data_IF_289034740647
#
_entry.id   IF_289034740647
#
_cell.length_a   1.000
_cell.length_b   1.000
_cell.length_c   1.000
_cell.angle_alpha   90.00
_cell.angle_beta   90.00
_cell.angle_gamma   90.00
#
_symmetry.space_group_name_H-M   'P 1'
#
loop_
_entity.id
_entity.type
_entity.pdbx_description
1 polymer ?
#
# COMPACT_ATOMS: atom_id res chain seq x y z
N UNK A 1 15.21 2.10 31.95
CA UNK A 1 15.16 1.67 30.63
C UNK A 1 13.92 1.74 29.48
N UNK A 2 14.02 2.81 29.13
CA UNK A 2 12.73 3.07 28.34
C UNK A 2 12.69 2.21 26.89
N UNK A 3 11.56 1.49 26.80
CA UNK A 3 11.21 0.64 26.01
C UNK A 3 11.65 1.48 24.57
N UNK A 4 12.77 1.13 23.99
CA UNK A 4 13.11 1.54 22.28
C UNK A 4 11.74 1.54 21.50
N UNK A 5 11.77 2.41 21.00
CA UNK A 5 10.13 3.03 20.39
C UNK A 5 9.76 1.94 19.52
N UNK A 6 9.04 1.23 19.60
CA UNK A 6 8.57 -0.07 19.19
C UNK A 6 8.17 0.81 18.21
N UNK A 7 8.05 0.90 16.50
CA UNK A 7 7.19 1.24 15.50
C UNK A 7 5.50 0.45 15.34
N UNK A 8 4.63 1.21 16.53
CA UNK A 8 3.08 0.35 16.29
C UNK A 8 2.77 -0.25 15.12
N UNK A 9 2.82 -1.73 15.00
CA UNK A 9 2.70 -2.47 14.05
C UNK A 9 0.88 -2.51 13.62
N UNK A 10 0.82 -1.98 12.19
CA UNK A 10 -0.71 -2.49 12.32
C UNK A 10 -0.94 -3.52 11.64
N UNK A 11 -1.60 -4.49 11.99
CA UNK A 11 -1.89 -5.60 11.50
C UNK A 11 -3.15 -5.51 10.43
N UNK A 12 -2.35 -6.33 9.07
CA UNK A 12 -3.37 -6.07 8.09
C UNK A 12 -4.14 -7.32 8.20
N UNK A 13 -5.59 -6.69 8.24
CA UNK A 13 -6.82 -7.36 8.64
C UNK A 13 -7.13 -8.98 7.81
N UNK A 14 -7.58 -9.87 8.65
CA UNK A 14 -8.01 -11.29 7.52
C UNK A 14 -8.57 -11.24 6.41
N UNK A 15 -9.28 -10.27 6.37
CA UNK A 15 -10.46 -9.88 4.79
C UNK A 15 -9.41 -9.46 3.82
N UNK A 16 -8.31 -8.88 3.98
CA UNK A 16 -7.32 -8.14 3.08
C UNK A 16 -6.55 -9.66 3.05
N UNK A 17 -6.06 -10.85 2.94
CA UNK A 17 -5.50 -11.72 2.61
C UNK A 17 -6.83 -12.92 2.02
N UNK A 18 -8.36 -12.46 2.26
CA UNK A 18 -9.02 -13.34 2.14
C UNK A 18 -9.54 -12.62 0.46
N UNK A 19 -9.48 -11.23 0.23
CA UNK A 19 -9.43 -10.48 -0.59
C UNK A 19 -8.58 -10.90 -1.92
N UNK A 20 -7.46 -10.58 -1.18
CA UNK A 20 -5.97 -11.21 -1.95
C UNK A 20 -6.03 -12.24 -2.42
N UNK A 21 -6.20 -13.72 -1.67
CA UNK A 21 -6.45 -14.85 -2.61
C UNK A 21 -7.49 -15.37 -3.42
N UNK A 22 -8.91 -14.44 -3.22
CA UNK A 22 -9.53 -14.45 -4.39
C UNK A 22 -9.26 -13.65 -5.81
N UNK A 23 -8.71 -12.28 -5.29
CA UNK A 23 -7.99 -12.03 -6.79
C UNK A 23 -7.20 -12.60 -7.48
N UNK A 24 -6.52 -14.04 -6.83
CA UNK A 24 -5.31 -14.71 -7.23
C UNK A 24 -6.13 -15.99 -7.80
N UNK A 25 -7.48 -16.56 -7.37
CA UNK A 25 -7.69 -17.76 -7.61
C UNK A 25 -8.51 -17.06 -9.02
N UNK A 26 -9.28 -16.02 -8.68
CA UNK A 26 -9.97 -15.09 -10.01
C UNK A 26 -9.30 -15.25 -11.54
N UNK A 27 -7.83 -14.74 -11.38
CA UNK A 27 -7.00 -14.15 -11.97
C UNK A 27 -6.06 -14.71 -12.78
N UNK A 28 -6.11 -16.04 -12.09
CA UNK A 28 -4.94 -17.41 -12.27
C UNK A 28 -3.67 -16.76 -12.54
N UNK A 29 -3.10 -16.03 -12.22
CA UNK A 29 -1.35 -15.56 -12.92
C UNK A 29 -0.83 -16.76 -12.77
N UNK A 30 0.49 -16.61 -13.80
CA UNK A 30 1.09 -17.36 -13.66
C UNK A 30 2.45 -16.91 -12.66
N UNK A 31 3.34 -17.30 -12.68
CA UNK A 31 4.35 -17.11 -11.17
C UNK A 31 5.05 -15.90 -12.01
N UNK A 32 5.42 -15.87 -13.07
CA UNK A 32 6.48 -14.45 -13.55
C UNK A 32 5.47 -13.12 -13.86
N UNK A 33 4.16 -13.77 -13.59
CA UNK A 33 2.99 -12.33 -13.88
C UNK A 33 3.07 -12.31 -12.43
N UNK A 34 2.49 -12.79 -11.07
CA UNK A 34 2.58 -12.62 -9.97
C UNK A 34 4.05 -12.29 -9.34
N UNK A 35 5.04 -12.43 -9.83
CA UNK A 35 6.36 -11.80 -9.38
C UNK A 35 6.53 -10.73 -10.22
N UNK A 36 6.00 -10.18 -11.15
CA UNK A 36 6.22 -8.71 -11.54
C UNK A 36 5.14 -7.63 -11.21
N UNK A 37 4.03 -8.10 -10.67
CA UNK A 37 3.30 -7.35 -9.97
C UNK A 37 3.43 -7.35 -8.87
N UNK A 38 3.98 -7.91 -8.06
CA UNK A 38 4.50 -7.97 -6.34
C UNK A 38 5.90 -7.09 -6.68
N UNK A 39 6.59 -6.84 -7.61
CA UNK A 39 7.98 -6.20 -7.86
C UNK A 39 7.34 -4.36 -8.45
N UNK A 40 6.08 -4.27 -9.31
CA UNK A 40 5.41 -3.33 -9.71
C UNK A 40 4.99 -2.65 -8.39
N UNK A 41 4.12 -3.25 -7.65
CA UNK A 41 3.69 -2.96 -6.30
C UNK A 41 4.59 -2.45 -5.58
N UNK A 42 5.66 -3.07 -5.05
CA UNK A 42 6.88 -2.47 -4.71
C UNK A 42 7.57 -1.09 -4.73
N UNK A 43 7.85 -1.43 -5.89
CA UNK A 43 8.56 -0.24 -6.85
C UNK A 43 7.26 1.29 -6.26
N UNK A 44 6.39 1.03 -6.92
CA UNK A 44 5.46 2.00 -6.52
C UNK A 44 5.13 2.20 -4.71
N UNK A 45 4.92 1.68 -4.30
CA UNK A 45 5.05 1.79 -3.00
C UNK A 45 6.09 2.99 -2.64
N UNK A 46 7.41 2.32 -3.19
CA UNK A 46 8.72 3.26 -2.58
C UNK A 46 8.44 4.69 -3.28
N UNK A 47 8.20 4.64 -4.69
CA UNK A 47 8.11 5.87 -5.09
C UNK A 47 6.73 6.33 -4.71
N UNK A 48 5.41 6.04 -4.41
CA UNK A 48 4.76 6.98 -3.49
C UNK A 48 5.16 7.35 -2.21
N UNK A 49 5.97 6.83 -1.36
CA UNK A 49 6.19 7.72 -0.47
C UNK A 49 7.28 8.48 0.17
N UNK A 50 8.25 8.58 -1.15
CA UNK A 50 8.71 9.90 -1.38
C UNK A 50 7.94 10.86 -1.97
N UNK A 51 6.76 10.73 -2.72
CA UNK A 51 6.04 12.18 -3.01
C UNK A 51 4.57 12.18 -1.90
N UNK A 52 4.74 11.92 -0.87
CA UNK A 52 3.22 11.18 0.20
C UNK A 52 2.93 12.65 0.59
N UNK A 53 1.69 12.73 0.68
CA UNK A 53 0.82 14.07 1.50
C UNK A 53 1.38 14.31 2.64
N UNK A 54 1.53 15.70 2.84
CA UNK A 54 2.71 16.08 4.23
C UNK A 54 1.54 15.82 5.56
N UNK A 55 0.43 15.32 5.81
CA UNK A 55 -0.30 14.90 6.42
C UNK A 55 0.63 13.70 6.96
N UNK A 56 1.06 13.00 6.24
CA UNK A 56 2.07 11.79 6.61
C UNK A 56 3.66 11.82 6.57
N UNK A 57 3.48 12.79 6.79
CA UNK A 57 5.42 13.51 6.67
C UNK A 57 5.91 12.57 7.93
N UNK A 58 5.24 12.83 9.51
CA UNK A 58 5.67 11.70 10.46
C UNK A 58 6.18 10.56 10.33
N UNK A 59 5.36 10.03 9.82
CA UNK A 59 5.39 8.42 9.60
C UNK A 59 7.01 8.06 9.30
N UNK A 60 7.23 7.35 9.66
CA UNK A 60 8.50 6.17 9.10
C UNK A 60 8.01 5.70 7.82
N UNK A 61 9.37 5.16 6.90
CA UNK A 61 8.60 4.41 5.81
C UNK A 61 7.85 3.41 5.93
N UNK A 62 8.24 2.79 7.37
CA UNK A 62 7.88 0.87 7.57
C UNK A 62 6.55 1.51 8.08
N UNK A 63 5.79 2.57 8.40
CA UNK A 63 4.93 3.20 9.20
C UNK A 63 3.58 3.61 7.59
N UNK A 64 4.01 4.04 6.93
CA UNK A 64 3.70 4.15 5.51
C UNK A 64 3.48 2.85 4.93
N UNK A 65 4.51 1.95 4.37
CA UNK A 65 4.34 0.56 4.30
C UNK A 65 2.98 -0.44 5.02
N UNK A 66 3.25 -0.24 6.41
CA UNK A 66 2.07 -0.43 6.83
C UNK A 66 0.54 -0.03 7.03
N UNK A 67 1.02 0.93 6.55
CA UNK A 67 -0.74 2.02 6.21
C UNK A 67 -1.13 1.29 4.64
N UNK A 68 -0.21 1.37 4.01
CA UNK A 68 -0.47 1.36 2.75
C UNK A 68 -1.54 -0.63 2.32
N UNK A 69 -0.39 -1.35 3.30
CA UNK A 69 -0.63 -2.81 3.29
C UNK A 69 -2.05 -2.92 3.34
N UNK A 70 -2.46 -2.08 5.51
CA UNK A 70 -3.79 -2.32 5.92
C UNK A 70 -4.87 -0.97 4.85
N UNK A 71 -4.15 -0.07 4.23
CA UNK A 71 -5.69 0.32 3.67
C UNK A 71 -5.77 -0.13 2.14
N UNK A 72 -4.81 -0.50 1.39
CA UNK A 72 -4.79 -1.00 -0.50
C UNK A 72 -4.17 -2.25 -0.54
N UNK A 73 -4.02 -3.24 0.08
CA UNK A 73 -3.77 -4.25 -0.56
C UNK A 73 -4.19 -4.79 -1.28
N UNK A 74 -5.34 -5.30 -1.27
CA UNK A 74 -5.95 -5.90 -2.45
C UNK A 74 -5.91 -5.70 -3.42
N UNK A 75 -6.51 -4.31 -3.41
CA UNK A 75 -6.21 -2.95 -4.83
C UNK A 75 -5.58 -2.99 -5.65
N UNK A 76 -4.00 -2.45 -4.48
CA UNK A 76 -2.57 -2.56 -5.50
C UNK A 76 -2.42 -3.76 -6.16
N UNK A 77 -2.62 -5.04 -5.38
CA UNK A 77 -2.38 -6.37 -6.24
C UNK A 77 -3.27 -6.26 -7.47
N UNK A 78 -4.44 -6.03 -7.06
CA UNK A 78 -5.34 -6.37 -8.34
C UNK A 78 -5.26 -5.64 -9.62
N UNK A 79 -4.86 -4.40 -9.27
CA UNK A 79 -4.10 -3.20 -9.94
C UNK A 79 -2.87 -3.56 -10.99
N UNK A 80 -2.20 -4.02 -10.49
CA UNK A 80 -0.58 -4.48 -10.38
C UNK A 80 -0.45 -5.55 -11.49
N UNK A 81 -1.66 -6.92 -11.10
CA UNK A 81 -2.22 -7.85 -11.98
C UNK A 81 -2.58 -7.44 -13.26
N UNK A 82 -3.22 -6.24 -13.50
CA UNK A 82 -4.33 -6.33 -14.21
C UNK A 82 -2.94 -5.17 -15.23
N UNK A 83 -2.28 -4.54 -14.89
CA UNK A 83 -0.99 -3.69 -15.44
C UNK A 83 -0.43 -5.18 -16.04
N UNK A 84 -0.51 -6.36 -15.65
CA UNK A 84 0.84 -6.89 -16.29
C UNK A 84 2.30 -7.09 -15.24
N UNK A 85 1.92 -6.32 -14.47
CA UNK A 85 3.71 -5.89 -13.61
C UNK A 85 4.75 -5.22 -14.46
N UNK A 86 4.08 -4.46 -15.70
CA UNK A 86 4.77 -3.54 -16.54
C UNK A 86 5.97 -2.48 -15.95
N UNK A 87 6.72 -2.16 -15.08
CA UNK A 87 7.09 -1.06 -14.62
C UNK A 87 7.17 0.39 -15.57
N UNK A 88 6.66 0.34 -16.77
CA UNK A 88 6.90 1.63 -17.21
C UNK A 88 5.27 2.08 -16.54
N UNK A 89 4.62 1.44 -15.91
CA UNK A 89 3.13 1.32 -15.42
C UNK A 89 3.33 1.80 -13.79
N UNK A 90 4.33 2.05 -13.27
CA UNK A 90 4.58 2.51 -11.98
C UNK A 90 3.80 3.88 -11.64
N UNK A 91 3.78 4.70 -12.35
CA UNK A 91 3.33 5.83 -12.07
C UNK A 91 2.07 5.71 -12.04
N UNK A 92 1.19 4.61 -13.02
CA UNK A 92 -0.30 4.18 -12.60
C UNK A 92 -0.66 4.13 -11.55
N UNK A 93 0.21 2.88 -11.34
CA UNK A 93 -0.11 2.61 -9.70
C UNK A 93 -0.10 3.30 -8.82
N UNK A 94 1.27 4.06 -8.96
CA UNK A 94 1.65 4.88 -7.58
C UNK A 94 0.72 6.31 -7.71
N UNK A 95 0.09 6.82 -8.25
CA UNK A 95 -1.68 7.67 -8.45
C UNK A 95 -2.47 6.72 -8.09
N UNK A 96 -2.61 5.32 -8.58
CA UNK A 96 -4.37 4.58 -7.61
C UNK A 96 -3.39 4.48 -5.88
N UNK A 97 -2.28 4.16 -5.41
CA UNK A 97 -1.44 4.12 -3.97
C UNK A 97 -2.16 5.76 -3.28
N UNK A 98 -2.02 6.91 -4.19
CA UNK A 98 -2.05 8.09 -3.89
C UNK A 98 -3.50 7.94 -2.68
N UNK A 99 -4.53 8.56 -3.82
CA UNK A 99 -5.45 7.83 -4.36
C UNK A 99 -6.60 7.26 -3.18
N UNK A 100 -6.16 6.13 -2.92
CA UNK A 100 -6.58 5.54 -1.47
C UNK A 100 -5.97 5.93 -0.78
N UNK A 101 -5.20 6.37 -0.35
CA UNK A 101 -4.43 7.11 0.90
C UNK A 101 -5.37 8.15 0.98
N UNK A 102 -5.59 9.13 0.27
CA UNK A 102 -6.25 10.41 0.02
C UNK A 102 -7.54 10.22 0.49
N UNK A 103 -8.23 8.91 0.16
CA UNK A 103 -9.54 9.00 0.54
C UNK A 103 -9.31 8.52 1.85
N UNK A 104 -8.86 7.17 2.49
CA UNK A 104 -8.69 7.30 4.00
C UNK A 104 -8.45 8.56 4.81
N UNK A 105 -7.69 9.37 4.90
CA UNK A 105 -7.14 10.28 5.18
C UNK A 105 -8.72 11.30 4.95
N UNK A 106 -9.44 11.28 4.18
CA UNK A 106 -10.80 12.20 4.30
C UNK A 106 -11.39 11.04 5.46
N UNK A 107 -11.77 10.07 5.23
CA UNK A 107 -12.82 9.25 6.25
C UNK A 107 -12.32 9.40 7.61
N UNK A 108 -11.05 9.89 7.92
CA UNK A 108 -10.15 9.50 8.76
C UNK A 108 -9.04 10.59 9.29
N UNK A 109 -9.34 11.42 9.27
CA UNK A 109 -8.30 12.69 9.17
C UNK A 109 -7.61 12.18 10.76
N UNK A 110 -5.91 12.53 10.45
CA UNK A 110 -5.06 12.91 11.69
C UNK A 110 -6.01 13.72 12.75
N UNK A 111 -5.71 13.15 13.92
CA UNK A 111 -5.89 13.88 15.08
C UNK A 111 -4.94 15.23 15.44
N UNK A 112 -5.97 16.16 15.50
CA UNK A 112 -5.72 17.88 15.55
C UNK A 112 -4.78 17.85 16.29
N UNK A 113 -3.52 18.30 16.33
CA UNK A 113 -2.17 18.40 17.00
C UNK A 113 -2.80 19.53 17.73
N UNK A 114 -2.95 19.37 19.21
CA UNK A 114 -3.23 20.44 20.32
C UNK A 114 -2.21 20.90 20.58
N UNK A 115 -2.12 22.14 20.49
CA UNK A 115 -1.08 23.13 20.70
C UNK A 115 -0.51 23.50 21.72
#
# INVERSE_FOLDING_TARGET
MTPRNAIPVIDTPEHHFGAMFLILLTRAPDDATLEAAVRLADNAAIASWALRPDALVTLTAEQYRQLLDYAAAPQVLDLALYLGGDRKQIRALMDHIAQHVDDVLAHYPPPARQG
#
